data_IF_579593870193
#
_entry.id   IF_579593870193
#
_cell.length_a   1.000
_cell.length_b   1.000
_cell.length_c   1.000
_cell.angle_alpha   90.00
_cell.angle_beta   90.00
_cell.angle_gamma   90.00
#
_symmetry.space_group_name_H-M   'P 1'
#
loop_
_entity.id
_entity.type
_entity.pdbx_description
1 polymer ?
#
# COMPACT_ATOMS: atom_id res chain seq x y z
N UNK A 1 13.59 -11.67 0.90
CA UNK A 1 14.14 -13.10 1.09
C UNK A 1 12.78 -13.77 1.88
N UNK A 2 12.59 -13.51 3.00
CA UNK A 2 11.05 -14.24 3.49
C UNK A 2 9.95 -14.28 3.57
N UNK A 3 9.53 -13.30 2.37
CA UNK A 3 7.98 -13.20 2.52
C UNK A 3 8.12 -14.62 1.26
N UNK A 4 8.88 -14.84 0.60
CA UNK A 4 8.99 -15.54 -0.68
C UNK A 4 8.73 -16.84 -0.16
N UNK A 5 9.18 -17.27 0.68
CA UNK A 5 9.24 -18.52 1.36
C UNK A 5 8.04 -19.12 2.54
N UNK A 6 6.99 -17.88 2.82
CA UNK A 6 6.37 -17.58 2.92
C UNK A 6 5.03 -18.16 2.22
N UNK A 7 5.16 -17.27 1.09
CA UNK A 7 4.45 -17.42 -0.08
C UNK A 7 4.23 -18.91 -0.76
N UNK A 8 5.88 -19.53 -0.79
CA UNK A 8 5.71 -20.74 -1.03
C UNK A 8 5.71 -21.67 -0.65
N UNK A 9 5.33 -22.12 1.29
CA UNK A 9 4.77 -22.89 2.07
C UNK A 9 3.30 -22.83 2.46
N UNK A 10 2.77 -21.64 2.29
CA UNK A 10 1.26 -21.32 2.57
C UNK A 10 0.79 -20.30 3.41
N UNK A 11 2.58 -20.40 4.12
CA UNK A 11 1.86 -19.48 5.67
C UNK A 11 1.67 -18.01 4.88
N UNK A 12 0.47 -17.37 4.68
CA UNK A 12 0.35 -16.41 4.96
C UNK A 12 -0.46 -15.78 5.42
N UNK A 13 -0.55 -15.21 7.04
CA UNK A 13 -1.10 -15.32 8.18
C UNK A 13 -1.79 -13.53 7.53
N UNK A 14 -1.38 -13.28 6.77
CA UNK A 14 -1.97 -11.09 6.60
C UNK A 14 -2.69 -11.59 5.11
N UNK A 15 -3.54 -12.46 4.77
CA UNK A 15 -4.26 -13.28 3.83
C UNK A 15 -5.55 -12.86 4.83
N UNK A 16 -6.69 -12.31 4.07
CA UNK A 16 -8.10 -12.20 4.78
C UNK A 16 -8.23 -11.53 5.74
N UNK A 17 -7.36 -10.73 5.89
CA UNK A 17 -7.46 -9.65 6.92
C UNK A 17 -8.63 -8.52 6.44
N UNK A 18 -9.66 -8.07 7.27
CA UNK A 18 -9.92 -6.75 6.80
C UNK A 18 -9.70 -5.60 5.83
N UNK A 19 -10.27 -4.95 5.23
CA UNK A 19 -9.56 -4.30 4.50
C UNK A 19 -9.60 -2.50 5.51
N UNK A 20 -8.59 -1.81 5.46
CA UNK A 20 -7.58 -0.84 6.63
C UNK A 20 -9.20 0.65 6.50
N UNK A 21 -9.09 0.76 7.43
CA UNK A 21 -10.65 1.90 7.65
C UNK A 21 -10.10 2.86 6.77
N UNK A 22 -8.84 3.44 6.70
CA UNK A 22 -8.56 4.80 6.37
C UNK A 22 -8.38 4.40 4.36
N UNK A 23 -8.42 2.99 4.42
CA UNK A 23 -8.23 2.90 2.88
C UNK A 23 -10.33 3.40 2.66
N UNK A 24 -10.66 2.73 3.20
CA UNK A 24 -12.25 2.87 2.99
C UNK A 24 -12.57 4.83 3.19
N UNK A 25 -12.07 4.99 4.35
CA UNK A 25 -12.53 6.42 4.45
C UNK A 25 -11.83 7.19 2.89
N UNK A 26 -10.71 7.27 2.51
CA UNK A 26 -10.71 8.05 1.46
C UNK A 26 -11.31 7.51 0.44
N UNK A 27 -11.70 6.32 0.08
CA UNK A 27 -12.69 5.82 -1.19
C UNK A 27 -14.31 6.30 -0.96
N UNK A 28 -14.89 6.35 -0.04
CA UNK A 28 -16.25 5.94 0.63
C UNK A 28 -16.69 7.88 1.10
N UNK A 29 -15.18 8.12 1.28
CA UNK A 29 -15.38 9.49 2.29
C UNK A 29 -16.10 8.85 3.79
N UNK A 30 -16.11 10.44 4.44
CA UNK A 30 -16.29 10.10 5.77
C UNK A 30 -17.16 11.21 6.63
N UNK A 31 -17.86 11.47 7.29
CA UNK A 31 -19.00 12.52 7.82
C UNK A 31 -18.49 13.58 7.67
N UNK A 32 -17.13 14.16 7.41
CA UNK A 32 -16.02 14.75 7.60
C UNK A 32 -15.78 15.48 6.66
N UNK A 33 -15.22 14.42 5.51
CA UNK A 33 -14.12 14.30 4.29
C UNK A 33 -15.19 13.89 3.09
N UNK A 34 -15.27 14.14 1.86
CA UNK A 34 -15.78 13.70 0.49
C UNK A 34 -14.71 12.75 0.17
N UNK A 35 -15.28 11.86 -0.66
CA UNK A 35 -14.72 10.88 -0.97
C UNK A 35 -13.89 11.27 -1.86
N UNK A 36 -12.06 10.69 -2.39
CA UNK A 36 -11.77 11.01 -3.64
C UNK A 36 -12.31 11.13 -4.43
N UNK A 37 -12.11 11.99 -6.12
CA UNK A 37 -12.51 10.96 -7.33
C UNK A 37 -11.78 9.99 -7.37
N UNK A 38 -12.34 9.21 -8.12
CA UNK A 38 -12.33 8.16 -8.92
C UNK A 38 -11.20 8.31 -10.17
N UNK A 39 -9.70 7.85 -10.01
CA UNK A 39 -8.99 8.37 -11.13
C UNK A 39 -7.72 6.48 -11.09
N UNK A 40 -6.64 7.34 -11.48
CA UNK A 40 -5.66 5.83 -11.34
C UNK A 40 -4.96 5.21 -10.25
N UNK A 41 -5.53 4.35 -9.60
CA UNK A 41 -4.73 4.14 -8.79
C UNK A 41 -3.00 3.08 -8.77
N UNK A 42 -2.54 2.88 -7.88
CA UNK A 42 -1.33 1.92 -7.59
C UNK A 42 -1.70 1.39 -6.49
N UNK A 43 -1.45 0.00 -6.27
CA UNK A 43 -1.28 -0.56 -5.02
C UNK A 43 0.33 -1.21 -4.93
N UNK A 44 0.66 -0.99 -3.69
CA UNK A 44 2.45 -1.47 -3.63
C UNK A 44 2.34 -3.06 -2.53
N UNK A 45 2.99 -3.81 -3.32
CA UNK A 45 2.48 -5.15 -2.07
C UNK A 45 1.09 -5.52 -2.01
N UNK A 46 0.45 -5.54 -2.93
CA UNK A 46 -0.48 -5.90 -3.25
C UNK A 46 -0.91 -7.54 -2.61
N UNK A 47 0.10 -8.32 -2.33
CA UNK A 47 -0.43 -9.97 -2.24
C UNK A 47 -1.51 -10.59 -2.95
N UNK A 48 -1.94 -10.83 -1.92
CA UNK A 48 -3.45 -11.51 -2.81
C UNK A 48 -4.69 -10.71 -3.44
N UNK A 49 -4.64 -8.85 -3.81
CA UNK A 49 -5.29 -8.39 -4.39
C UNK A 49 -6.38 -7.73 -2.95
N UNK A 50 -6.41 -8.35 -2.47
CA UNK A 50 -8.35 -7.51 -1.63
C UNK A 50 -8.62 -6.24 -1.75
N UNK A 51 -7.42 -5.53 -1.92
CA UNK A 51 -7.37 -3.82 -1.56
C UNK A 51 -7.32 -3.45 -3.00
N UNK A 52 -6.88 -4.02 -3.91
CA UNK A 52 -6.39 -3.97 -5.17
C UNK A 52 -8.14 -4.16 -5.58
N UNK A 53 -9.02 -5.33 -5.50
CA UNK A 53 -10.20 -5.61 -5.78
C UNK A 53 -11.09 -4.73 -5.64
N UNK A 54 -11.42 -4.27 -4.23
CA UNK A 54 -11.84 -3.29 -3.45
C UNK A 54 -12.02 -1.60 -4.75
N UNK A 55 -10.82 -1.47 -4.43
CA UNK A 55 -10.36 0.25 -5.69
C UNK A 55 -11.15 -0.15 -7.16
N UNK A 56 -10.89 -1.42 -7.31
CA UNK A 56 -11.64 -1.27 -8.72
C UNK A 56 -12.83 -1.53 -8.23
N UNK A 57 -13.60 -2.26 -7.79
CA UNK A 57 -14.67 -2.21 -7.14
C UNK A 57 -15.92 -0.79 -7.47
N UNK A 58 -14.91 0.59 -6.77
CA UNK A 58 -14.89 1.45 -6.47
C UNK A 58 -14.93 2.90 -7.56
N UNK A 59 -14.45 2.09 -8.78
CA UNK A 59 -14.22 2.64 -10.14
C UNK A 59 -12.98 3.09 -10.28
N UNK A 60 -11.94 2.80 -9.45
CA UNK A 60 -10.64 3.22 -9.82
C UNK A 60 -9.82 2.63 -11.17
N UNK A 61 -8.84 3.10 -11.81
CA UNK A 61 -8.49 2.31 -12.81
C UNK A 61 -6.81 1.66 -11.91
N UNK A 62 -6.74 0.17 -11.51
CA UNK A 62 -6.38 -0.19 -10.53
C UNK A 62 -4.89 -1.17 -11.22
N UNK A 63 -3.58 -0.56 -11.17
CA UNK A 63 -1.82 -1.01 -11.60
C UNK A 63 -2.17 -1.60 -9.69
N UNK A 64 -1.60 -3.31 -10.04
CA UNK A 64 -1.33 -3.74 -8.45
C UNK A 64 0.19 -4.60 -8.66
N UNK A 65 0.77 -4.05 -7.75
CA UNK A 65 2.33 -4.65 -7.95
C UNK A 65 2.75 -5.48 -6.47
N UNK A 66 3.33 -6.55 -6.54
CA UNK A 66 3.86 -7.71 -5.88
C UNK A 66 5.47 -8.24 -6.29
N UNK A 67 6.37 -8.27 -5.79
CA UNK A 67 7.21 -8.81 -6.08
C UNK A 67 7.50 -10.49 -5.95
N UNK A 68 6.44 -11.22 -5.90
CA UNK A 68 5.95 -12.80 -5.65
C UNK A 68 5.35 -12.73 -6.79
N UNK A 69 5.20 -13.49 -7.37
CA UNK A 69 4.42 -14.11 -8.83
C UNK A 69 3.19 -14.85 -7.93
N UNK A 70 3.37 -15.93 -6.99
CA UNK A 70 2.28 -16.56 -6.68
C UNK A 70 1.16 -15.84 -6.33
N UNK A 71 1.12 -15.40 -4.86
CA UNK A 71 0.04 -14.31 -4.73
C UNK A 71 -1.03 -13.67 -5.86
N UNK A 72 -0.01 -13.30 -6.89
CA UNK A 72 -0.46 -12.37 -8.13
C UNK A 72 -1.57 -13.63 -8.67
N UNK A 73 -0.94 -14.67 -9.08
CA UNK A 73 -1.71 -15.77 -9.40
C UNK A 73 -3.09 -15.84 -8.87
N UNK A 74 -3.14 -15.65 -7.40
CA UNK A 74 -4.52 -15.92 -6.44
C UNK A 74 -5.32 -14.39 -6.92
N UNK A 75 -4.59 -13.60 -7.03
CA UNK A 75 -5.18 -12.11 -6.67
C UNK A 75 -5.66 -11.83 -8.12
N UNK A 76 -5.55 -12.61 -9.72
CA UNK A 76 -5.84 -12.60 -10.45
C UNK A 76 -7.32 -13.86 -10.13
N UNK A 77 -7.12 -14.20 -10.13
CA UNK A 77 -8.45 -15.54 -9.38
C UNK A 77 -9.56 -14.88 -9.14
N UNK A 78 -9.24 -13.95 -7.76
CA UNK A 78 -10.55 -13.26 -6.94
C UNK A 78 -10.56 -12.51 -7.49
N UNK A 79 -10.19 -11.30 -8.69
CA UNK A 79 -10.47 -10.64 -9.33
C UNK A 79 -11.51 -11.04 -10.44
N UNK A 80 -11.39 -11.79 -11.28
CA UNK A 80 -12.19 -12.69 -11.92
C UNK A 80 -13.35 -13.01 -11.67
N UNK A 81 -13.19 -13.69 -10.35
CA UNK A 81 -14.49 -14.05 -9.66
C UNK A 81 -15.30 -13.28 -9.19
N UNK A 82 -14.89 -11.69 -8.51
CA UNK A 82 -14.60 -10.93 -7.87
C UNK A 82 -15.88 -9.43 -9.29
N UNK A 83 -15.41 -10.05 -10.82
CA UNK A 83 -15.86 -9.74 -11.86
C UNK A 83 -15.07 -7.81 -11.77
N UNK A 84 -14.14 -7.81 -11.26
CA UNK A 84 -12.84 -6.90 -10.61
C UNK A 84 -11.85 -7.05 -12.28
N UNK A 85 -11.75 -5.39 -12.62
CA UNK A 85 -10.43 -5.30 -13.64
C UNK A 85 -9.50 -4.47 -12.55
N UNK A 86 -8.12 -5.47 -12.66
CA UNK A 86 -7.11 -4.79 -12.29
C UNK A 86 -5.68 -5.34 -13.04
N UNK A 87 -4.62 -4.38 -13.31
CA UNK A 87 -3.63 -4.84 -13.74
C UNK A 87 -2.70 -5.27 -12.72
N UNK A 88 -2.29 -6.53 -12.55
CA UNK A 88 -1.34 -7.25 -11.51
C UNK A 88 0.07 -7.55 -12.46
N UNK A 89 0.87 -6.55 -11.74
CA UNK A 89 1.96 -6.80 -12.03
C UNK A 89 3.46 -7.38 -11.39
N UNK A 90 4.43 -8.28 -11.78
CA UNK A 90 5.32 -8.77 -11.01
C UNK A 90 5.96 -7.43 -10.75
N UNK A 91 6.62 -6.39 -10.01
CA UNK A 91 7.69 -5.93 -10.05
C UNK A 91 7.98 -5.53 -8.36
N UNK A 92 9.00 -5.22 -8.36
CA UNK A 92 9.92 -4.61 -7.18
C UNK A 92 9.66 -2.99 -7.16
N UNK A 93 9.02 -2.87 -5.56
CA UNK A 93 8.52 -1.34 -5.52
C UNK A 93 9.41 -0.46 -5.45
N UNK A 94 10.72 -0.62 -5.21
CA UNK A 94 12.04 -0.08 -5.34
C UNK A 94 12.68 0.13 -6.69
N UNK A 95 12.05 -0.51 -8.29
CA UNK A 95 12.16 -0.30 -9.07
C UNK A 95 11.23 0.31 -10.15
N UNK A 96 10.19 0.90 -9.90
CA UNK A 96 8.88 0.60 -10.05
C UNK A 96 8.79 1.55 -11.36
N UNK A 97 9.56 2.85 -11.32
CA UNK A 97 9.76 3.50 -12.83
C UNK A 97 10.37 2.09 -14.28
N UNK A 98 11.23 1.30 -13.75
CA UNK A 98 11.76 0.46 -14.71
C UNK A 98 10.48 -0.35 -14.81
N UNK A 99 9.58 -0.98 -14.18
CA UNK A 99 8.52 -1.95 -13.97
C UNK A 99 7.78 -1.55 -15.44
N UNK A 100 7.83 -0.76 -15.77
CA UNK A 100 6.60 -0.91 -17.21
C UNK A 100 5.72 -0.55 -16.98
N UNK A 101 5.02 -0.12 -15.78
CA UNK A 101 3.84 0.07 -15.06
C UNK A 101 2.73 1.44 -15.49
N UNK A 102 3.71 2.01 -16.10
CA UNK A 102 3.24 3.57 -16.40
C UNK A 102 3.42 4.88 -15.10
N UNK A 103 3.04 5.69 -15.12
CA UNK A 103 3.33 6.82 -14.30
C UNK A 103 1.74 7.67 -14.35
N UNK A 104 1.89 8.94 -13.03
CA UNK A 104 0.63 9.42 -13.15
C UNK A 104 -0.46 8.68 -12.24
N UNK A 105 0.23 8.43 -11.25
CA UNK A 105 -0.75 7.83 -10.57
C UNK A 105 -1.32 8.95 -9.45
N UNK A 106 -2.56 9.17 -9.38
CA UNK A 106 -3.38 9.86 -8.60
C UNK A 106 -3.30 9.43 -6.59
N UNK A 107 -3.71 7.89 -6.31
CA UNK A 107 -3.60 7.21 -5.43
C UNK A 107 -2.61 6.36 -5.71
N UNK A 108 -1.92 6.41 -4.85
CA UNK A 108 -1.10 4.97 -4.27
C UNK A 108 -1.44 4.19 -3.09
N UNK A 109 -1.59 3.20 -2.79
CA UNK A 109 -1.68 2.69 -1.44
C UNK A 109 -0.62 1.28 -1.14
N UNK A 110 -0.10 1.72 0.18
CA UNK A 110 1.21 0.73 0.67
C UNK A 110 0.20 -0.16 2.07
N UNK A 111 -0.04 -1.06 1.58
CA UNK A 111 -1.06 -1.92 3.09
C UNK A 111 0.46 -2.65 3.15
N UNK A 112 1.33 -1.93 4.28
CA UNK A 112 2.07 -3.02 5.12
C UNK A 112 3.19 -3.48 4.02
N UNK A 113 4.08 -2.85 3.65
CA UNK A 113 4.64 -3.21 2.57
C UNK A 113 6.38 -2.59 3.31
N UNK A 114 6.13 -0.82 3.26
CA UNK A 114 7.08 -0.49 3.47
C UNK A 114 8.06 -0.80 4.94
N UNK A 115 7.30 -1.27 5.78
CA UNK A 115 7.51 -1.13 7.35
C UNK A 115 8.55 -1.82 7.40
N UNK A 116 8.95 -3.32 6.75
CA UNK A 116 10.02 -4.48 6.97
C UNK A 116 11.17 -4.45 5.98
N UNK A 117 11.04 -3.13 5.51
CA UNK A 117 12.18 -2.76 4.28
C UNK A 117 13.59 -2.49 4.78
N UNK A 118 14.73 -2.65 4.32
CA UNK A 118 15.72 -1.66 4.56
C UNK A 118 15.81 -0.44 4.72
N UNK A 119 16.90 -0.07 5.30
CA UNK A 119 16.96 2.12 5.00
C UNK A 119 17.12 2.08 3.68
N UNK A 120 18.01 1.65 3.19
CA UNK A 120 18.41 1.91 1.77
C UNK A 120 17.49 1.35 0.78
N UNK A 121 16.39 0.07 0.74
CA UNK A 121 14.98 0.40 0.02
C UNK A 121 14.21 0.96 0.44
N UNK A 122 14.15 1.53 1.47
CA UNK A 122 13.44 2.89 2.23
C UNK A 122 13.41 4.15 0.92
N UNK A 123 14.38 4.35 1.19
CA UNK A 123 15.01 5.46 0.07
C UNK A 123 14.65 5.34 -0.99
N UNK A 124 15.44 3.75 -1.54
CA UNK A 124 14.63 3.76 -3.24
C UNK A 124 13.20 3.98 -3.08
N UNK A 125 12.24 3.06 -2.21
CA UNK A 125 11.31 3.03 -2.31
C UNK A 125 10.28 4.74 -2.56
N UNK A 126 10.99 5.46 -1.41
CA UNK A 126 10.12 6.92 -1.72
C UNK A 126 10.44 7.75 -2.81
N UNK A 127 11.73 7.44 -3.37
CA UNK A 127 12.40 8.37 -4.97
C UNK A 127 11.16 7.37 -6.36
N UNK A 128 11.33 5.82 -6.24
CA UNK A 128 10.14 5.42 -6.90
C UNK A 128 8.89 5.79 -6.70
N UNK A 129 8.27 6.01 -5.36
CA UNK A 129 6.87 6.09 -5.88
C UNK A 129 7.11 7.56 -5.89
N UNK A 130 7.64 8.39 -5.54
CA UNK A 130 7.36 9.86 -6.25
C UNK A 130 7.69 9.99 -7.58
N UNK A 131 8.60 9.30 -8.06
CA UNK A 131 9.06 9.55 -9.69
C UNK A 131 7.40 8.96 -10.79
N UNK A 132 7.09 8.08 -9.96
CA UNK A 132 5.15 7.35 -10.83
C UNK A 132 4.23 8.03 -10.00
N UNK A 133 4.20 9.14 -9.23
CA UNK A 133 3.41 9.90 -8.56
C UNK A 133 2.55 11.07 -9.56
N UNK A 134 1.58 11.17 -9.85
CA UNK A 134 0.76 12.65 -11.15
C UNK A 134 0.89 13.95 -9.42
N UNK A 135 1.25 14.80 -10.39
CA UNK A 135 0.78 16.64 -9.35
C UNK A 135 -0.48 15.94 -8.21
N UNK A 136 -0.25 16.48 -6.97
CA UNK A 136 -1.21 16.37 -5.91
C UNK A 136 -1.52 14.90 -5.67
N UNK A 137 -1.00 13.67 -5.98
CA UNK A 137 -1.05 12.61 -5.98
C UNK A 137 -1.48 12.81 -4.33
N UNK A 138 -2.42 11.40 -4.12
CA UNK A 138 -2.56 10.95 -2.37
C UNK A 138 -1.73 9.52 -2.73
N UNK A 139 -0.74 9.58 -1.08
CA UNK A 139 -0.38 8.35 -0.97
C UNK A 139 -0.49 7.77 0.93
N UNK A 140 -1.30 6.94 0.41
CA UNK A 140 -2.04 6.34 1.90
C UNK A 140 -0.46 5.16 2.27
N UNK A 141 -0.20 5.27 3.25
CA UNK A 141 0.57 4.18 4.22
C UNK A 141 -0.11 4.03 4.96
N UNK A 142 0.35 2.63 4.98
CA UNK A 142 -0.14 1.89 7.00
C UNK A 142 1.05 0.84 6.81
N UNK A 143 1.16 1.08 8.35
CA UNK A 143 2.81 0.75 8.58
C UNK A 143 2.63 0.00 10.29
N UNK A 144 3.06 -0.57 10.47
CA UNK A 144 3.63 -1.43 11.61
C UNK A 144 4.68 -0.66 12.61
N UNK A 145 4.28 -0.35 13.72
CA UNK A 145 5.26 0.67 14.48
C UNK A 145 6.28 -0.44 15.08
N UNK A 146 7.39 0.18 15.72
CA UNK A 146 8.66 -0.66 15.56
C UNK A 146 8.29 -1.79 17.65
N UNK A 147 8.97 -2.38 17.49
CA UNK A 147 8.34 -3.15 19.06
C UNK A 147 7.41 -3.61 19.24
N UNK A 148 6.64 -3.98 18.60
CA UNK A 148 5.30 -4.75 18.58
C UNK A 148 5.79 -5.84 18.05
N UNK A 149 5.71 -6.79 17.26
CA UNK A 149 5.62 -7.81 17.31
C UNK A 149 6.94 -8.05 16.87
N UNK A 150 7.39 -9.79 17.21
CA UNK A 150 9.00 -10.13 16.41
C UNK A 150 8.81 -10.54 15.12
N UNK A 151 10.08 -10.25 14.36
CA UNK A 151 10.17 -10.03 12.75
C UNK A 151 9.57 -8.96 12.35
N UNK A 152 8.64 -7.89 12.82
CA UNK A 152 8.41 -6.83 12.10
C UNK A 152 9.21 -5.87 12.65
N UNK A 153 9.85 -5.16 11.79
CA UNK A 153 10.95 -4.01 12.28
C UNK A 153 10.17 -2.84 12.39
N UNK A 154 8.95 -2.72 12.02
CA UNK A 154 8.41 -1.71 12.22
C UNK A 154 9.03 -0.02 11.40
N UNK A 155 7.74 0.88 11.64
CA UNK A 155 8.99 2.25 11.27
C UNK A 155 7.73 3.51 11.95
N UNK A 156 8.71 4.38 12.82
CA UNK A 156 8.04 5.68 13.75
C UNK A 156 7.32 6.39 12.91
N UNK A 157 6.70 7.66 13.51
CA UNK A 157 6.12 8.14 12.74
C UNK A 157 7.67 9.52 12.40
N UNK A 158 8.56 9.71 13.40
CA UNK A 158 9.67 10.77 13.00
C UNK A 158 10.31 10.21 11.84
N UNK A 159 10.64 8.78 11.85
CA UNK A 159 11.00 8.03 10.11
C UNK A 159 9.98 8.48 9.54
N UNK A 160 8.85 8.18 9.33
CA UNK A 160 8.04 8.75 8.23
C UNK A 160 8.06 10.10 7.51
N UNK A 161 7.97 10.89 8.38
CA UNK A 161 7.98 12.27 7.89
C UNK A 161 9.39 12.78 7.29
N UNK A 162 10.44 12.27 8.00
CA UNK A 162 11.55 12.58 7.85
C UNK A 162 11.99 12.00 6.07
N UNK A 163 11.59 10.66 6.09
CA UNK A 163 12.03 10.35 4.51
C UNK A 163 10.94 11.10 3.37
N UNK A 164 9.87 11.43 4.03
CA UNK A 164 8.68 12.07 2.68
C UNK A 164 8.08 13.42 2.45
N UNK A 165 8.53 13.87 3.80
CA UNK A 165 8.57 15.60 3.73
C UNK A 165 9.65 16.13 2.39
N UNK A 166 10.60 15.79 2.09
CA UNK A 166 11.03 16.24 0.99
C UNK A 166 10.44 16.61 -0.45
N UNK A 167 9.18 15.59 -0.52
CA UNK A 167 8.64 15.51 -1.87
C UNK A 167 7.08 15.53 -1.48
N UNK A 168 6.88 14.98 -0.21
CA UNK A 168 5.00 14.89 0.03
C UNK A 168 4.77 15.81 1.47
N UNK A 169 3.81 16.35 1.62
CA UNK A 169 3.27 17.08 2.97
C UNK A 169 2.37 15.75 3.34
N UNK A 170 2.38 15.98 4.43
CA UNK A 170 1.39 15.09 5.88
C UNK A 170 0.36 15.60 5.91
N UNK A 171 -0.58 14.98 5.19
CA UNK A 171 -1.93 15.86 6.17
C UNK A 171 -2.89 15.10 6.89
N UNK A 172 -2.75 13.83 7.63
CA UNK A 172 -3.27 13.07 8.37
C UNK A 172 -2.33 11.83 8.48
N UNK A 173 -2.22 11.56 10.25
CA UNK A 173 -2.29 10.35 10.53
C UNK A 173 -2.62 10.11 11.76
N UNK A 174 -2.40 8.50 11.91
CA UNK A 174 -3.78 7.95 13.47
C UNK A 174 -3.39 6.75 13.44
N UNK A 175 -3.90 5.70 14.34
CA UNK A 175 -3.84 4.70 14.78
C UNK A 175 -4.89 3.84 12.98
N UNK A 176 -4.45 2.98 12.65
CA UNK A 176 -5.17 1.95 12.08
C UNK A 176 -5.45 0.74 12.75
N UNK A 177 -6.77 0.80 13.41
CA UNK A 177 -7.05 -0.37 14.13
C UNK A 177 -7.82 -1.50 13.38
N UNK A 178 -8.35 -1.19 12.41
CA UNK A 178 -8.13 -2.90 11.70
C UNK A 178 -7.44 -3.80 11.30
N UNK A 179 -6.03 -3.61 11.92
CA UNK A 179 -4.93 -4.14 11.50
C UNK A 179 -3.68 -4.15 12.71
N UNK A 180 -4.24 -3.86 13.95
CA UNK A 180 -4.33 -3.87 14.90
C UNK A 180 -4.68 -5.13 15.61
N UNK A 181 -3.99 -6.54 15.62
CA UNK A 181 -4.73 -7.55 16.29
C UNK A 181 -4.78 -7.43 17.91
N UNK A 182 -5.69 -7.09 18.21
CA UNK A 182 -5.74 -7.11 20.21
C UNK A 182 -4.74 -6.25 20.51
N UNK A 183 -4.64 -4.99 19.69
CA UNK A 183 -3.60 -4.43 20.19
C UNK A 183 -2.58 -4.72 20.74
N UNK A 184 -1.77 -5.79 19.65
CA UNK A 184 -0.67 -6.62 20.60
C UNK A 184 0.59 -6.10 19.18
N UNK A 185 0.17 -5.45 18.19
CA UNK A 185 0.93 -5.04 17.10
C UNK A 185 0.01 -3.93 16.51
N UNK A 186 0.80 -2.09 17.16
CA UNK A 186 0.23 -1.27 16.73
C UNK A 186 0.08 -0.69 15.27
N UNK A 187 -0.80 -0.57 14.77
CA UNK A 187 -0.25 0.24 13.30
C UNK A 187 -0.63 1.25 13.09
N UNK A 188 -0.15 2.07 11.86
CA UNK A 188 -0.46 3.45 11.70
C UNK A 188 -0.85 3.62 10.16
N UNK A 189 -2.08 4.53 10.09
CA UNK A 189 -2.23 4.91 8.87
C UNK A 189 -1.56 6.46 8.81
N UNK A 190 -0.73 7.06 7.14
CA UNK A 190 -0.23 8.06 6.94
C UNK A 190 -0.46 8.51 5.72
N UNK A 191 -1.41 9.62 5.24
CA UNK A 191 -1.84 10.45 4.41
C UNK A 191 -0.80 11.69 4.11
N UNK A 192 -0.38 10.95 2.57
CA UNK A 192 0.62 12.40 2.15
C UNK A 192 -0.23 13.04 0.67
N UNK A 193 0.05 14.16 0.50
CA UNK A 193 0.27 14.75 -1.07
C UNK A 193 1.01 15.24 -1.14
N UNK A 194 1.49 14.99 -2.81
CA UNK A 194 2.47 14.81 -3.70
C UNK A 194 2.63 16.61 -3.60
N UNK A 195 3.51 16.97 -3.44
CA UNK A 195 4.42 18.48 -3.79
C UNK A 195 4.53 18.60 -5.18
N UNK A 196 4.16 19.85 -5.68
CA UNK A 196 4.84 20.18 -6.98
C UNK A 196 6.08 20.58 -7.03
#
# INVERSE_FOLDING_TARGET
>A
MLFRIFYRIGFTPWDGHPLAQSVRDLVEGTADAAALPAGSALELGCGTGDCSIYLAQHGWRVTAVDFVAKPLERARAKAAKAGASVDFVQADVTQLSQAGIGANFELIVDNACLHNMSDADRDAYVREVSAVAAPHARLLIIAFVPGGRVGVRGIDHAEMERRFTPHWTLLSAGAERELDHAEKTPARYYLFQRRT
#
